data_IF_595773955076
#
_entry.id   IF_595773955076
#
_cell.length_a   1.000
_cell.length_b   1.000
_cell.length_c   1.000
_cell.angle_alpha   90.00
_cell.angle_beta   90.00
_cell.angle_gamma   90.00
#
_symmetry.space_group_name_H-M   'P 1'
#
loop_
_entity.id
_entity.type
_entity.pdbx_description
1 polymer ?
#
# COMPACT_ATOMS: atom_id res chain seq x y z
N UNK A 1 19.97 17.17 14.23
CA UNK A 1 19.75 16.07 15.27
C UNK A 1 18.47 15.54 14.96
N UNK A 2 17.56 16.54 14.61
CA UNK A 2 15.99 15.79 14.53
C UNK A 2 15.86 15.46 13.18
N UNK A 3 16.76 15.59 12.20
CA UNK A 3 16.30 14.60 10.51
C UNK A 3 16.54 13.21 10.89
N UNK A 4 17.81 13.43 11.43
CA UNK A 4 18.51 11.50 11.46
C UNK A 4 17.33 10.86 12.15
N UNK A 5 16.34 11.51 13.07
CA UNK A 5 15.62 10.60 14.08
C UNK A 5 14.44 10.15 12.81
N UNK A 6 13.96 10.69 11.88
CA UNK A 6 12.71 10.35 11.09
C UNK A 6 12.91 9.70 10.22
N UNK A 7 13.89 9.65 8.92
CA UNK A 7 14.63 9.11 8.51
C UNK A 7 14.95 7.76 8.41
N UNK A 8 15.97 7.54 9.69
CA UNK A 8 16.97 6.37 9.56
C UNK A 8 16.15 5.03 9.81
N UNK A 9 14.93 4.85 10.58
CA UNK A 9 14.24 3.58 10.50
C UNK A 9 13.81 3.05 9.05
N UNK A 10 13.65 4.47 8.43
CA UNK A 10 13.03 4.10 7.31
C UNK A 10 14.50 3.54 6.23
N UNK A 11 15.34 3.94 6.16
CA UNK A 11 16.51 4.00 5.27
C UNK A 11 17.30 2.09 6.03
N UNK A 12 16.54 2.14 7.34
CA UNK A 12 17.35 0.58 8.12
C UNK A 12 16.44 -0.15 7.20
N UNK A 13 15.20 -0.11 6.79
CA UNK A 13 14.01 -1.23 7.09
C UNK A 13 14.42 -1.19 5.25
N UNK A 14 14.73 -0.26 4.23
CA UNK A 14 14.87 -0.36 3.30
C UNK A 14 16.45 -0.84 2.65
N UNK A 15 17.13 -0.96 3.63
CA UNK A 15 18.74 -1.73 2.97
C UNK A 15 18.74 -2.66 3.24
N UNK A 16 17.70 -3.40 4.61
CA UNK A 16 17.75 -4.86 5.12
C UNK A 16 16.69 -5.33 3.85
N UNK A 17 15.70 -4.93 3.53
CA UNK A 17 15.00 -5.64 2.26
C UNK A 17 15.77 -5.60 0.92
N UNK A 18 15.83 -4.83 0.44
CA UNK A 18 16.76 -4.66 -0.67
C UNK A 18 18.43 -5.15 -0.68
N UNK A 19 19.22 -5.40 -0.27
CA UNK A 19 20.42 -5.57 0.36
C UNK A 19 20.80 -6.73 1.01
N UNK A 20 20.10 -7.11 1.84
CA UNK A 20 20.93 -8.48 2.72
C UNK A 20 19.20 -9.27 3.01
N UNK A 21 18.18 -9.30 3.07
CA UNK A 21 17.18 -10.07 2.96
C UNK A 21 17.38 -11.76 2.55
N UNK A 22 17.61 -11.66 0.78
CA UNK A 22 17.67 -12.45 -0.29
C UNK A 22 19.04 -13.29 -0.18
N UNK A 23 20.32 -12.38 0.61
CA UNK A 23 21.40 -13.27 1.17
C UNK A 23 21.27 -14.31 2.61
N UNK A 24 20.02 -14.01 3.50
CA UNK A 24 19.96 -15.23 4.03
C UNK A 24 19.70 -16.30 3.60
N UNK A 25 20.22 -17.77 3.95
CA UNK A 25 20.27 -18.71 3.27
C UNK A 25 18.73 -19.73 4.12
N UNK A 26 18.79 -19.38 4.99
CA UNK A 26 17.58 -20.14 6.38
C UNK A 26 16.14 -19.61 5.75
N UNK A 27 15.03 -20.18 5.42
CA UNK A 27 13.95 -19.95 5.36
C UNK A 27 13.16 -19.37 6.13
N UNK A 28 13.81 -19.89 7.64
CA UNK A 28 12.90 -18.94 8.68
C UNK A 28 13.57 -18.08 9.21
N UNK A 29 14.94 -17.94 9.20
CA UNK A 29 15.19 -16.64 9.66
C UNK A 29 15.20 -15.38 8.33
N UNK A 30 14.86 -15.45 7.28
CA UNK A 30 14.49 -15.00 6.32
C UNK A 30 12.51 -14.40 6.82
N UNK A 31 12.10 -14.70 6.88
CA UNK A 31 10.56 -14.16 7.82
C UNK A 31 10.78 -13.85 9.00
N UNK A 32 11.30 -13.86 9.94
CA UNK A 32 11.78 -13.64 11.68
C UNK A 32 12.79 -12.38 10.94
N UNK A 33 13.12 -12.07 10.20
CA UNK A 33 14.14 -10.77 9.89
C UNK A 33 12.81 -9.97 9.10
N UNK A 34 11.52 -10.37 8.17
CA UNK A 34 10.49 -9.79 7.63
C UNK A 34 10.08 -9.35 8.43
N UNK A 35 9.50 -10.04 9.20
CA UNK A 35 8.59 -9.94 10.36
C UNK A 35 9.13 -8.45 11.46
N UNK A 36 10.22 -8.65 11.54
CA UNK A 36 10.63 -7.72 12.89
C UNK A 36 10.97 -6.30 11.86
N UNK A 37 11.04 -6.28 10.54
CA UNK A 37 11.52 -4.95 10.05
C UNK A 37 9.66 -4.56 9.86
N UNK A 38 8.86 -5.23 9.51
CA UNK A 38 6.99 -4.70 9.44
C UNK A 38 7.36 -4.20 10.79
N UNK A 39 7.44 -4.84 11.97
CA UNK A 39 7.09 -4.33 13.44
C UNK A 39 8.39 -2.72 13.19
N UNK A 40 8.93 -2.84 12.80
CA UNK A 40 10.03 -1.31 13.02
C UNK A 40 8.90 -0.06 12.08
N UNK A 41 8.60 -1.01 10.49
CA UNK A 41 7.69 0.08 10.00
C UNK A 41 6.48 0.52 10.69
N UNK A 42 5.59 -0.53 11.55
CA UNK A 42 4.35 -0.22 12.42
C UNK A 42 4.66 0.80 13.27
N UNK A 43 5.59 0.83 13.88
CA UNK A 43 5.57 0.96 15.33
C UNK A 43 6.73 2.05 15.91
N UNK A 44 7.44 2.03 14.46
CA UNK A 44 8.62 3.21 14.80
C UNK A 44 8.19 4.18 13.62
N UNK A 45 8.06 4.08 12.49
CA UNK A 45 8.56 4.90 11.32
C UNK A 45 7.37 5.53 10.85
N UNK A 46 5.84 4.67 10.75
CA UNK A 46 4.80 4.76 10.36
C UNK A 46 4.55 6.18 11.52
N UNK A 47 4.58 5.75 12.49
CA UNK A 47 3.97 7.09 14.31
C UNK A 47 4.47 8.17 13.71
N UNK A 48 5.71 7.79 13.78
CA UNK A 48 7.26 9.43 13.35
C UNK A 48 6.59 10.06 11.84
N UNK A 49 5.85 9.76 11.13
CA UNK A 49 5.93 10.42 9.74
C UNK A 49 4.38 10.79 9.91
N UNK A 50 3.75 10.53 10.81
CA UNK A 50 2.18 10.87 11.49
C UNK A 50 2.33 12.14 12.33
N UNK A 51 3.31 12.18 13.16
CA UNK A 51 3.78 13.08 14.03
C UNK A 51 4.67 14.28 13.06
N UNK A 52 5.09 14.09 12.31
CA UNK A 52 5.70 14.90 11.04
C UNK A 52 4.50 15.50 10.37
N UNK A 53 3.13 14.99 10.24
CA UNK A 53 2.18 15.53 9.12
C UNK A 53 1.03 16.06 9.88
N UNK A 54 1.29 16.17 11.33
CA UNK A 54 0.84 17.04 12.12
C UNK A 54 1.28 18.17 12.88
N UNK A 55 2.59 18.00 12.52
CA UNK A 55 3.31 19.05 12.57
C UNK A 55 3.18 20.92 11.62
N UNK A 56 3.90 21.66 11.83
CA UNK A 56 3.50 22.61 11.32
C UNK A 56 4.44 23.10 10.55
N UNK A 57 5.98 22.42 10.38
CA UNK A 57 7.19 22.71 9.36
C UNK A 57 6.72 22.15 8.16
N UNK A 58 6.06 22.64 7.32
CA UNK A 58 5.96 22.63 5.88
C UNK A 58 6.84 21.96 4.85
N UNK A 59 8.20 22.31 5.37
CA UNK A 59 9.23 21.45 4.36
C UNK A 59 9.53 19.93 5.03
N UNK A 60 8.95 19.67 6.49
CA UNK A 60 8.94 18.64 6.64
C UNK A 60 7.92 17.56 6.74
N UNK A 61 6.68 18.47 6.45
CA UNK A 61 5.60 17.86 6.16
C UNK A 61 5.94 17.29 4.18
N UNK A 62 6.46 18.00 3.42
CA UNK A 62 6.76 17.77 2.08
C UNK A 62 7.56 16.53 2.06
N UNK A 63 8.67 16.50 2.94
CA UNK A 63 9.63 15.44 2.76
C UNK A 63 9.02 13.99 3.11
N UNK A 64 8.33 13.79 4.09
CA UNK A 64 7.67 13.25 4.79
C UNK A 64 6.19 12.30 3.71
N UNK A 65 6.17 13.29 3.60
CA UNK A 65 4.70 12.86 1.90
C UNK A 65 5.52 12.45 1.01
N UNK A 66 6.68 12.90 0.85
CA UNK A 66 7.61 11.89 -0.43
C UNK A 66 8.17 10.85 -0.17
N UNK A 67 8.15 10.57 1.00
CA UNK A 67 8.36 8.96 1.62
C UNK A 67 7.49 8.19 1.73
N UNK A 68 6.21 8.91 2.01
CA UNK A 68 5.10 8.11 2.24
C UNK A 68 4.77 8.00 0.56
N UNK A 69 4.96 8.50 -0.42
CA UNK A 69 4.69 8.21 -1.54
C UNK A 69 5.72 7.06 -2.41
N UNK A 70 6.54 6.98 -2.13
CA UNK A 70 7.71 6.18 -2.54
C UNK A 70 7.17 4.67 -1.65
N UNK A 71 6.78 4.71 -0.52
CA UNK A 71 6.23 3.47 0.61
C UNK A 71 5.06 2.89 -0.60
N UNK A 72 4.48 4.15 -0.49
CA UNK A 72 3.41 3.82 -1.10
C UNK A 72 2.69 2.68 -2.56
N UNK A 73 3.90 3.02 -3.13
CA UNK A 73 4.39 2.57 -4.59
C UNK A 73 4.67 0.96 -4.35
N UNK A 74 5.45 1.00 -3.10
CA UNK A 74 5.93 -0.51 -3.21
C UNK A 74 5.33 -1.33 -1.87
N UNK A 75 4.55 -0.69 -1.05
CA UNK A 75 3.79 -1.02 0.01
C UNK A 75 2.51 -0.69 0.80
N UNK A 76 1.63 -0.77 -0.05
CA UNK A 76 0.12 0.18 -0.03
C UNK A 76 -0.04 0.03 1.25
N UNK A 77 -0.31 -1.22 2.01
CA UNK A 77 -0.68 -2.49 3.59
C UNK A 77 -0.17 -1.14 4.30
N UNK A 78 1.30 -0.96 4.56
CA UNK A 78 2.22 -0.10 5.55
C UNK A 78 2.03 1.02 6.02
N UNK A 79 1.38 1.54 4.31
CA UNK A 79 1.26 3.25 4.38
C UNK A 79 -0.01 3.01 4.46
N UNK A 80 -1.48 2.31 5.10
CA UNK A 80 -2.63 2.77 5.20
C UNK A 80 -3.13 3.39 6.44
N UNK A 81 -2.59 3.36 7.44
CA UNK A 81 -2.71 4.07 8.66
C UNK A 81 -2.11 5.78 8.71
N UNK A 82 -1.60 6.17 7.49
CA UNK A 82 -1.30 7.30 7.03
C UNK A 82 -2.90 8.20 6.06
N UNK A 83 -3.69 7.03 5.94
CA UNK A 83 -4.90 7.99 4.86
C UNK A 83 -5.89 8.70 5.81
N UNK A 84 -5.80 8.52 6.92
CA UNK A 84 -7.10 9.82 7.49
C UNK A 84 -6.55 10.83 7.81
N UNK A 85 -5.14 11.07 7.88
CA UNK A 85 -4.14 12.27 7.43
C UNK A 85 -4.16 12.63 6.30
N UNK A 86 -4.35 11.91 5.13
CA UNK A 86 -4.31 12.86 3.94
C UNK A 86 -5.54 13.81 3.45
N UNK A 87 -6.88 13.18 3.85
CA UNK A 87 -7.64 14.16 3.92
C UNK A 87 -7.54 15.26 3.95
N UNK A 88 -6.97 16.25 5.19
CA UNK A 88 -6.94 17.61 5.76
C UNK A 88 -5.70 17.95 4.85
N UNK A 89 -4.94 17.16 4.55
CA UNK A 89 -3.18 18.05 3.50
C UNK A 89 -4.00 17.86 1.63
N UNK A 90 -4.83 17.28 1.41
CA UNK A 90 -5.59 17.35 0.38
C UNK A 90 -6.56 19.29 0.27
N UNK A 91 -6.33 19.36 1.26
CA UNK A 91 -6.86 21.03 1.13
C UNK A 91 -6.12 21.32 1.65
N UNK A 92 -4.81 21.20 1.70
CA UNK A 92 -3.66 22.69 2.07
C UNK A 92 -4.03 23.51 1.02
N UNK A 93 -3.43 24.95 1.76
CA UNK A 93 -3.00 25.61 0.72
C UNK A 93 -1.15 25.81 0.25
N UNK A 94 -1.00 25.14 0.22
CA UNK A 94 0.51 24.40 -0.07
C UNK A 94 0.11 23.83 -1.46
N UNK A 95 0.16 24.12 -2.73
CA UNK A 95 -0.20 23.27 -3.67
C UNK A 95 0.84 21.93 -4.12
N UNK A 96 2.05 22.32 -3.23
CA UNK A 96 2.77 20.71 -3.37
C UNK A 96 2.96 19.59 -2.59
N UNK A 97 2.41 20.47 -1.34
CA UNK A 97 1.45 19.21 -0.38
C UNK A 97 0.51 18.90 -0.82
N UNK A 98 -0.73 19.71 -1.27
CA UNK A 98 -1.75 19.40 -1.91
C UNK A 98 -1.86 18.02 -2.84
N UNK A 99 -1.07 18.56 -3.42
CA UNK A 99 -0.55 17.82 -4.84
C UNK A 99 0.31 15.96 -4.33
N UNK A 100 1.33 16.04 -3.43
CA UNK A 100 1.84 14.67 -3.13
C UNK A 100 0.68 14.14 -2.61
N UNK A 101 -0.27 14.21 -1.14
CA UNK A 101 -1.26 14.20 -0.38
C UNK A 101 -2.54 13.43 -1.94
N UNK A 102 -2.62 13.90 -2.85
CA UNK A 102 -3.27 13.37 -3.78
C UNK A 102 -2.70 12.14 -4.91
N UNK A 103 -1.43 12.53 -4.80
CA UNK A 103 -0.80 11.44 -5.17
C UNK A 103 -0.93 9.64 -5.09
N UNK A 104 -0.43 10.24 -3.47
CA UNK A 104 -0.48 8.99 -2.46
C UNK A 104 -1.94 8.57 -2.31
N UNK A 105 -3.03 9.24 -2.29
CA UNK A 105 -4.42 9.12 -2.79
C UNK A 105 -4.67 7.93 -3.90
N UNK A 106 -4.27 8.46 -4.92
CA UNK A 106 -4.40 7.78 -5.87
C UNK A 106 -4.05 6.14 -6.23
N UNK A 107 -2.16 6.09 -5.03
CA UNK A 107 -1.80 4.74 -4.99
C UNK A 107 -2.77 4.07 -4.34
N UNK A 108 -3.25 4.77 -3.31
CA UNK A 108 -4.49 3.84 -2.53
C UNK A 108 -5.57 3.67 -3.72
N UNK A 109 -6.17 4.35 -4.17
CA UNK A 109 -7.38 3.69 -4.90
C UNK A 109 -7.02 2.78 -6.05
N UNK A 110 -5.78 3.14 -6.70
CA UNK A 110 -5.24 1.92 -7.94
C UNK A 110 -4.90 0.89 -7.18
N UNK A 111 -4.71 1.00 -6.00
CA UNK A 111 -3.94 -0.82 -5.50
C UNK A 111 -5.51 -1.17 -5.12
N UNK A 112 -6.48 -0.51 -4.45
CA UNK A 112 -8.08 -1.55 -4.37
C UNK A 112 -8.59 -1.67 -5.51
N UNK A 113 -8.53 -1.07 -6.73
CA UNK A 113 -8.90 -1.78 -7.79
C UNK A 113 -8.48 -2.68 -7.75
N UNK A 114 -6.89 -2.98 -8.49
CA UNK A 114 -6.34 -4.27 -8.75
C UNK A 114 -6.86 -5.15 -7.87
N UNK A 115 -6.50 -4.76 -6.46
CA UNK A 115 -7.21 -5.95 -5.57
C UNK A 115 -8.65 -7.01 -5.70
N UNK A 116 -9.83 -5.66 -6.14
CA UNK A 116 -11.06 -5.97 -6.43
C UNK A 116 -11.19 -6.60 -7.64
N UNK A 117 -10.49 -6.83 -8.59
CA UNK A 117 -10.17 -6.99 -10.44
C UNK A 117 -9.47 -8.61 -9.69
N UNK A 118 -8.78 -8.79 -9.11
CA UNK A 118 -8.09 -9.89 -8.78
C UNK A 118 -8.88 -10.51 -8.17
N UNK A 119 -9.51 -10.47 -7.18
CA UNK A 119 -10.70 -11.01 -6.44
C UNK A 119 -11.94 -11.69 -7.08
N UNK A 120 -12.23 -10.25 -8.52
CA UNK A 120 -13.24 -11.10 -9.26
C UNK A 120 -12.45 -11.94 -10.30
N UNK A 121 -11.12 -11.71 -10.84
CA UNK A 121 -10.76 -13.06 -11.31
C UNK A 121 -10.95 -14.55 -10.63
N UNK A 122 -10.78 -14.54 -9.82
CA UNK A 122 -10.34 -15.76 -8.43
C UNK A 122 -11.98 -15.89 -8.60
N UNK A 123 -12.85 -15.21 -8.29
CA UNK A 123 -14.56 -15.79 -7.93
C UNK A 123 -14.56 -15.97 -9.33
N UNK A 124 -14.49 -15.56 -10.85
CA UNK A 124 -14.58 -15.92 -11.87
C UNK A 124 -14.52 -17.21 -12.51
N UNK A 125 -13.11 -17.67 -12.22
CA UNK A 125 -12.48 -18.81 -12.35
C UNK A 125 -13.28 -19.86 -11.37
N UNK A 126 -13.68 -19.68 -10.46
CA UNK A 126 -14.49 -20.67 -9.56
C UNK A 126 -15.62 -20.89 -10.06
N UNK A 127 -16.45 -19.83 -10.59
CA UNK A 127 -17.68 -19.88 -11.50
C UNK A 127 -17.97 -21.08 -12.60
N UNK A 128 -16.48 -20.22 -13.39
CA UNK A 128 -16.41 -21.43 -14.45
C UNK A 128 -16.04 -22.80 -14.15
N UNK A 129 -15.20 -23.27 -13.41
CA UNK A 129 -15.03 -24.39 -12.76
C UNK A 129 -16.22 -25.31 -12.55
N UNK A 130 -17.33 -24.92 -11.49
CA UNK A 130 -19.07 -25.25 -11.56
C UNK A 130 -19.21 -25.26 -12.52
N UNK A 131 -19.41 -24.27 -13.76
CA UNK A 131 -20.93 -24.34 -14.90
C UNK A 131 -19.76 -25.88 -15.42
N UNK A 132 -18.67 -25.58 -15.33
CA UNK A 132 -17.92 -26.95 -16.53
C UNK A 132 -18.45 -28.35 -15.31
N UNK A 133 -18.37 -27.89 -14.13
CA UNK A 133 -19.00 -29.56 -13.76
C UNK A 133 -20.12 -29.65 -13.62
N UNK A 134 -21.06 -29.09 -14.28
CA UNK A 134 -22.80 -28.52 -14.35
C UNK A 134 -23.28 -28.44 -13.34
N UNK A 135 -22.74 -27.43 -12.64
CA UNK A 135 -22.75 -27.16 -11.15
C UNK A 135 -23.78 -25.40 -10.97
N UNK A 136 -23.72 -24.75 -11.92
CA UNK A 136 -24.16 -23.80 -12.47
C UNK A 136 -24.81 -24.11 -13.79
N UNK A 137 -25.84 -23.10 -13.55
CA UNK A 137 -26.90 -23.13 -15.04
C UNK A 137 -25.97 -22.01 -15.93
N UNK A 138 -25.73 -22.58 -17.44
CA UNK A 138 -25.38 -21.37 -18.54
C UNK A 138 -26.19 -20.14 -18.51
N UNK A 139 -27.14 -19.59 -17.91
CA UNK A 139 -27.54 -18.24 -17.58
C UNK A 139 -27.21 -17.67 -16.38
N UNK A 140 -26.60 -18.04 -15.12
CA UNK A 140 -26.10 -17.50 -14.57
C UNK A 140 -24.38 -17.37 -14.57
N UNK A 141 -23.63 -18.11 -15.17
CA UNK A 141 -22.56 -18.43 -15.86
C UNK A 141 -22.48 -16.63 -16.75
N UNK A 142 -23.12 -16.85 -17.67
CA UNK A 142 -23.18 -15.97 -18.75
C UNK A 142 -23.64 -14.84 -17.44
N UNK A 143 -23.96 -14.05 -16.72
CA UNK A 143 -24.58 -13.02 -16.31
C UNK A 143 -23.42 -12.96 -15.15
N UNK A 144 -22.76 -14.12 -14.48
CA UNK A 144 -21.08 -13.42 -13.93
C UNK A 144 -20.11 -12.96 -14.67
N UNK A 145 -20.17 -14.04 -15.91
CA UNK A 145 -19.08 -13.31 -17.06
C UNK A 145 -19.08 -11.97 -17.34
N UNK A 146 -20.43 -11.14 -18.05
CA UNK A 146 -20.80 -9.78 -17.94
C UNK A 146 -20.39 -9.04 -17.15
N UNK A 147 -20.65 -9.05 -16.18
CA UNK A 147 -20.77 -8.31 -14.55
C UNK A 147 -18.98 -8.42 -14.75
N UNK A 148 -18.77 -9.49 -14.80
CA UNK A 148 -16.63 -9.34 -14.84
C UNK A 148 -16.48 -8.42 -15.57
N UNK A 149 -16.49 -8.63 -16.81
CA UNK A 149 -16.17 -7.69 -17.97
C UNK A 149 -16.28 -6.34 -17.77
N UNK A 150 -17.29 -5.89 -17.48
CA UNK A 150 -17.63 -4.70 -16.79
C UNK A 150 -17.00 -3.76 -15.73
N UNK A 151 -16.59 -4.76 -15.42
CA UNK A 151 -15.52 -4.46 -14.21
C UNK A 151 -14.02 -4.09 -14.64
N UNK A 152 -14.00 -5.02 -15.97
CA UNK A 152 -12.74 -4.46 -16.06
C UNK A 152 -11.94 -4.18 -16.84
N UNK A 153 -13.20 -3.27 -17.62
CA UNK A 153 -13.60 -1.55 -18.27
C UNK A 153 -13.03 -0.57 -17.20
#
# INVERSE_FOLDING_TARGET
MQEWSIELPLIFVEYIREKQLDTYEDAQVKKDVSKYLDEILEDVAIPRLISVLEGDSTEDIISALQRIEELSKKNVEMTRPISPYLKNLLKNSNKKIAKLAQNISNNFSQADKRKKLAQKRKTMREKEKQFLAGKLSAAEYAKARKEYLTLKE
#
